data_IF_840620618337
#
_entry.id   IF_840620618337
#
_cell.length_a   1.000
_cell.length_b   1.000
_cell.length_c   1.000
_cell.angle_alpha   90.00
_cell.angle_beta   90.00
_cell.angle_gamma   90.00
#
_symmetry.space_group_name_H-M   'P 1'
#
loop_
_entity.id
_entity.type
_entity.pdbx_description
1 polymer ?
#
# COMPACT_ATOMS: atom_id res chain seq x y z
N UNK A 1 11.58 -31.94 -49.01
CA UNK A 1 11.50 -30.97 -48.33
C UNK A 1 11.28 -30.29 -47.44
N UNK A 2 9.67 -31.00 -47.14
CA UNK A 2 8.78 -30.66 -46.16
C UNK A 2 9.72 -31.30 -44.53
N UNK A 3 10.45 -32.15 -44.65
CA UNK A 3 11.02 -33.10 -43.50
C UNK A 3 12.39 -32.45 -42.85
N UNK A 4 13.45 -31.72 -43.55
CA UNK A 4 14.12 -30.51 -43.47
C UNK A 4 13.47 -29.69 -42.60
N UNK A 5 12.05 -28.87 -42.82
CA UNK A 5 11.91 -28.11 -42.64
C UNK A 5 11.03 -27.58 -40.92
N UNK A 6 10.87 -29.09 -40.97
CA UNK A 6 10.23 -29.71 -39.68
C UNK A 6 11.45 -30.01 -38.33
N UNK A 7 12.57 -30.28 -39.19
CA UNK A 7 13.71 -30.77 -38.50
C UNK A 7 14.17 -29.14 -38.09
N UNK A 8 14.62 -28.79 -38.51
CA UNK A 8 14.79 -27.11 -38.31
C UNK A 8 14.32 -26.63 -37.67
N UNK A 9 12.63 -26.16 -37.39
CA UNK A 9 11.73 -26.09 -36.69
C UNK A 9 11.73 -26.44 -34.88
N UNK A 10 12.12 -27.87 -34.96
CA UNK A 10 11.98 -28.54 -33.56
C UNK A 10 13.76 -28.13 -32.84
N UNK A 11 14.75 -27.66 -33.79
CA UNK A 11 15.91 -27.52 -33.52
C UNK A 11 15.87 -25.73 -32.81
N UNK A 12 14.98 -25.23 -33.59
CA UNK A 12 14.85 -23.66 -33.27
C UNK A 12 14.05 -23.42 -31.90
N UNK A 13 13.25 -24.49 -31.33
CA UNK A 13 12.70 -24.37 -30.57
C UNK A 13 13.40 -24.72 -29.19
N UNK A 14 14.34 -26.12 -29.51
CA UNK A 14 15.49 -26.54 -28.55
C UNK A 14 16.04 -25.50 -28.32
N UNK A 15 16.63 -24.53 -29.32
CA UNK A 15 17.14 -23.63 -28.98
C UNK A 15 17.00 -22.66 -27.67
N UNK A 16 15.74 -21.63 -28.75
CA UNK A 16 14.65 -21.21 -27.81
C UNK A 16 14.91 -21.61 -26.27
N UNK A 17 14.55 -22.79 -25.88
CA UNK A 17 14.48 -23.18 -24.26
C UNK A 17 15.66 -23.03 -23.75
N UNK A 18 16.67 -23.25 -24.82
CA UNK A 18 18.06 -23.18 -24.02
C UNK A 18 18.73 -21.95 -23.41
N UNK A 19 18.14 -20.48 -24.10
CA UNK A 19 18.78 -19.15 -23.47
C UNK A 19 17.79 -18.84 -22.74
N UNK A 20 16.81 -19.62 -22.24
CA UNK A 20 16.04 -18.91 -20.65
C UNK A 20 16.72 -19.23 -19.68
N UNK A 21 17.85 -18.45 -19.38
CA UNK A 21 18.44 -18.53 -18.15
C UNK A 21 17.05 -18.58 -16.20
N UNK A 22 16.67 -19.56 -15.65
CA UNK A 22 15.96 -19.53 -14.74
C UNK A 22 16.17 -18.04 -13.55
N UNK A 23 14.96 -17.27 -13.66
CA UNK A 23 14.97 -16.66 -12.37
C UNK A 23 15.13 -17.31 -11.25
N UNK A 24 15.96 -17.17 -10.55
CA UNK A 24 15.80 -17.22 -9.36
C UNK A 24 15.56 -16.18 -8.97
N UNK A 25 14.65 -16.22 -7.64
CA UNK A 25 14.07 -15.08 -6.62
C UNK A 25 15.58 -14.90 -5.96
N UNK A 26 15.64 -13.34 -5.30
CA UNK A 26 16.74 -13.38 -4.66
C UNK A 26 16.34 -13.51 -2.94
N UNK A 27 17.25 -14.06 -2.35
CA UNK A 27 17.26 -14.12 -0.96
C UNK A 27 17.48 -13.32 -0.28
N UNK A 28 16.87 -12.27 0.61
CA UNK A 28 16.46 -11.76 1.45
C UNK A 28 17.68 -11.55 2.36
N UNK A 29 18.61 -10.75 2.85
CA UNK A 29 19.28 -11.54 4.10
C UNK A 29 18.68 -11.43 5.07
N UNK A 30 18.78 -12.43 6.06
CA UNK A 30 17.89 -12.36 7.45
C UNK A 30 18.24 -11.60 8.34
N UNK A 31 19.50 -11.01 8.27
CA UNK A 31 19.85 -9.28 9.09
C UNK A 31 19.74 -7.90 8.35
N UNK A 32 19.06 -7.31 9.07
CA UNK A 32 19.44 -5.59 8.20
C UNK A 32 20.67 -5.63 8.25
N UNK A 33 21.00 -4.52 6.60
CA UNK A 33 22.01 -3.73 6.74
C UNK A 33 22.35 -2.83 7.83
N UNK A 34 23.33 -2.61 7.86
CA UNK A 34 23.74 -0.80 8.76
C UNK A 34 23.16 0.46 8.60
N UNK A 35 23.45 0.39 6.90
CA UNK A 35 22.69 1.77 6.71
C UNK A 35 21.24 1.90 6.32
N UNK A 36 20.25 0.29 6.74
CA UNK A 36 18.86 0.16 7.04
C UNK A 36 18.48 -0.05 5.11
N UNK A 37 19.16 -0.10 4.17
CA UNK A 37 18.85 -0.32 3.25
C UNK A 37 19.38 -1.38 2.27
N UNK A 38 18.87 -2.46 2.00
CA UNK A 38 19.72 -3.37 1.38
C UNK A 38 19.13 -3.46 -0.42
N UNK A 39 20.27 -3.36 -0.85
CA UNK A 39 19.94 -3.16 -2.39
C UNK A 39 21.49 -3.49 -3.50
N UNK A 40 21.42 -4.84 -3.48
CA UNK A 40 22.64 -5.23 -3.84
C UNK A 40 22.70 -5.33 -5.42
N UNK A 41 21.84 -4.62 -6.28
CA UNK A 41 22.27 -4.38 -8.00
C UNK A 41 22.39 -2.81 -8.05
N UNK A 42 22.53 -1.73 -6.62
CA UNK A 42 22.59 -0.50 -6.73
C UNK A 42 21.52 0.42 -7.73
N UNK A 43 20.43 0.00 -7.74
CA UNK A 43 19.53 0.69 -8.02
C UNK A 43 18.98 2.00 -7.59
N UNK A 44 19.44 2.38 -6.48
CA UNK A 44 19.29 3.38 -5.58
C UNK A 44 20.56 4.49 -5.51
N UNK A 45 20.73 5.82 -5.85
CA UNK A 45 21.99 6.07 -4.92
C UNK A 45 22.69 6.56 -4.36
N UNK A 46 23.96 6.26 -3.90
CA UNK A 46 24.12 6.44 -2.87
C UNK A 46 23.67 7.71 -1.67
N UNK A 47 23.51 8.61 -2.60
CA UNK A 47 22.90 9.78 -1.31
C UNK A 47 21.60 9.24 -0.84
N UNK A 48 20.65 8.59 -1.62
CA UNK A 48 19.50 8.10 -1.56
C UNK A 48 19.49 7.15 0.37
N UNK A 49 20.63 6.74 -0.19
CA UNK A 49 21.00 5.04 1.15
C UNK A 49 21.24 5.86 1.98
N UNK A 50 22.03 7.35 1.78
CA UNK A 50 22.68 8.13 2.78
C UNK A 50 21.71 8.76 3.41
N UNK A 51 20.59 9.20 3.02
CA UNK A 51 19.34 10.09 3.61
C UNK A 51 18.66 9.02 4.47
N UNK A 52 18.26 7.87 4.24
CA UNK A 52 17.55 6.50 4.99
C UNK A 52 18.35 6.71 5.82
N UNK A 53 19.57 6.64 5.76
CA UNK A 53 20.49 6.29 7.33
C UNK A 53 20.83 7.22 8.18
N UNK A 54 20.43 8.42 7.61
CA UNK A 54 20.91 10.03 8.71
C UNK A 54 19.34 10.12 8.84
N UNK A 55 18.50 9.91 8.15
CA UNK A 55 16.45 9.93 8.95
C UNK A 55 16.48 8.82 10.39
N UNK A 56 16.87 7.69 9.86
CA UNK A 56 16.87 6.81 10.99
C UNK A 56 17.57 7.19 12.33
N UNK A 57 18.65 7.86 12.09
CA UNK A 57 19.91 8.32 12.73
C UNK A 57 19.41 9.46 13.72
N UNK A 58 18.56 10.74 12.97
CA UNK A 58 17.96 11.57 13.30
C UNK A 58 16.48 11.19 14.26
N UNK A 59 16.17 10.28 13.74
CA UNK A 59 14.47 9.66 14.45
C UNK A 59 15.20 8.96 15.50
N UNK A 60 16.41 8.24 16.12
CA UNK A 60 16.93 7.34 16.76
C UNK A 60 16.75 8.35 18.04
N UNK A 61 16.96 10.01 18.37
CA UNK A 61 17.14 10.70 19.49
C UNK A 61 15.45 11.41 19.20
N UNK A 62 14.76 11.23 18.63
CA UNK A 62 13.32 11.92 19.57
C UNK A 62 12.64 10.86 20.43
N UNK A 63 11.57 11.12 20.90
CA UNK A 63 10.74 10.29 22.10
C UNK A 63 10.10 9.11 21.29
N UNK A 64 9.48 9.13 19.98
CA UNK A 64 8.46 8.00 19.29
C UNK A 64 9.87 7.44 18.63
N UNK A 65 11.08 7.66 17.79
CA UNK A 65 12.13 6.62 17.64
C UNK A 65 11.94 6.14 16.55
N UNK A 66 10.86 6.63 15.52
CA UNK A 66 10.54 5.52 14.42
C UNK A 66 11.85 4.51 13.32
N UNK A 67 11.75 4.27 12.48
CA UNK A 67 12.41 3.55 11.79
C UNK A 67 11.96 3.06 10.68
N UNK A 68 12.88 3.22 9.75
CA UNK A 68 12.81 3.00 8.31
C UNK A 68 13.90 2.42 7.57
N UNK A 69 12.96 0.80 7.14
CA UNK A 69 13.88 0.04 6.29
C UNK A 69 13.66 -0.41 4.76
N UNK A 70 15.12 -0.49 4.03
CA UNK A 70 14.13 -0.56 2.52
C UNK A 70 15.38 -1.73 2.15
N UNK A 71 13.77 -2.95 1.52
CA UNK A 71 14.98 -3.93 0.61
C UNK A 71 14.42 -3.49 -0.95
N UNK A 72 15.36 -3.44 -1.81
CA UNK A 72 15.13 -3.50 -3.32
C UNK A 72 16.00 -4.83 -3.44
N UNK A 73 14.78 -5.38 -4.21
CA UNK A 73 15.36 -6.71 -5.46
C UNK A 73 15.01 -7.05 -6.76
N UNK A 74 15.68 -7.88 -7.39
CA UNK A 74 15.28 -7.88 -9.02
C UNK A 74 13.45 -9.00 -8.46
N UNK A 75 13.27 -9.65 -8.12
CA UNK A 75 12.18 -10.47 -7.78
C UNK A 75 11.91 -11.29 -6.17
N UNK A 76 10.79 -11.81 -6.31
CA UNK A 76 10.57 -12.31 -4.76
C UNK A 76 9.64 -13.84 -5.53
N UNK A 77 10.35 -14.50 -4.38
CA UNK A 77 9.11 -15.68 -4.53
C UNK A 77 8.14 -16.14 -3.94
N UNK A 78 6.51 -15.84 -4.14
CA UNK A 78 5.65 -15.76 -3.56
C UNK A 78 5.06 -14.57 -3.34
N UNK A 79 4.40 -14.19 -2.34
CA UNK A 79 3.54 -13.44 -1.68
C UNK A 79 4.34 -12.31 -1.56
N UNK A 80 4.68 -10.89 -1.65
CA UNK A 80 5.25 -10.01 -1.22
C UNK A 80 4.92 -9.78 -0.20
N UNK A 81 3.76 -9.52 0.05
CA UNK A 81 3.27 -9.15 1.69
C UNK A 81 3.71 -9.95 2.43
N UNK A 82 3.75 -11.74 2.50
CA UNK A 82 4.22 -12.41 3.27
C UNK A 82 5.66 -12.16 3.52
N UNK A 83 6.40 -11.94 2.51
CA UNK A 83 7.92 -11.64 2.37
C UNK A 83 8.46 -10.74 3.02
N UNK A 84 7.72 -9.74 2.90
CA UNK A 84 8.14 -8.30 3.53
C UNK A 84 7.48 -8.27 5.13
N UNK A 85 6.54 -8.98 5.60
CA UNK A 85 6.38 -9.27 6.79
C UNK A 85 7.45 -9.86 7.50
N UNK A 86 8.32 -11.15 6.95
CA UNK A 86 9.15 -12.10 7.03
C UNK A 86 10.30 -11.41 7.42
N UNK A 87 10.68 -10.73 6.40
CA UNK A 87 12.21 -9.67 6.37
C UNK A 87 11.66 -8.44 7.56
N UNK A 88 10.77 -7.89 7.81
CA UNK A 88 10.83 -6.75 8.39
C UNK A 88 10.98 -7.60 10.04
N UNK A 89 10.31 -8.73 10.37
CA UNK A 89 10.53 -9.51 11.76
C UNK A 89 11.69 -9.76 11.63
N UNK A 90 12.26 -10.70 10.69
CA UNK A 90 14.14 -10.97 10.86
C UNK A 90 14.66 -9.95 10.65
N UNK A 91 14.23 -8.65 10.50
CA UNK A 91 15.64 -7.42 9.94
C UNK A 91 15.27 -7.05 11.56
N UNK A 92 14.32 -7.01 12.50
CA UNK A 92 13.99 -6.56 14.14
C UNK A 92 13.48 -4.93 13.87
N UNK A 93 12.79 -4.33 12.39
CA UNK A 93 12.77 -2.95 12.30
C UNK A 93 11.69 -2.47 13.33
N UNK A 94 12.33 -1.23 13.79
CA UNK A 94 11.75 -0.35 15.16
C UNK A 94 12.61 -1.10 16.30
N UNK A 95 12.50 -0.57 16.90
CA UNK A 95 12.93 -0.48 18.23
C UNK A 95 12.09 -1.29 19.59
N UNK A 96 12.49 -1.98 20.22
CA UNK A 96 11.50 -3.00 21.35
C UNK A 96 11.21 -2.17 22.07
N UNK A 97 11.22 -1.16 22.63
CA UNK A 97 10.55 0.06 23.45
C UNK A 97 9.33 0.44 22.78
N UNK A 98 9.38 1.23 21.37
CA UNK A 98 8.63 1.45 20.86
C UNK A 98 7.62 0.95 19.73
N UNK A 99 8.54 0.00 19.38
CA UNK A 99 7.91 -0.77 18.02
C UNK A 99 7.37 0.13 17.05
N UNK A 100 8.17 1.32 16.54
CA UNK A 100 7.09 2.20 15.21
C UNK A 100 8.28 1.97 14.27
N UNK A 101 8.24 0.59 13.28
CA UNK A 101 8.92 0.66 12.29
C UNK A 101 8.07 0.32 11.08
N UNK A 102 9.08 0.32 9.97
CA UNK A 102 8.35 0.40 8.54
C UNK A 102 9.58 -0.21 7.59
N UNK A 103 8.84 -1.21 6.54
CA UNK A 103 9.77 -1.82 6.15
C UNK A 103 9.08 -1.36 4.33
N UNK A 104 10.05 -0.96 3.36
CA UNK A 104 9.79 -0.80 2.17
C UNK A 104 10.47 -1.98 1.82
N UNK A 105 9.61 -2.77 0.88
CA UNK A 105 10.06 -4.11 -0.14
C UNK A 105 9.16 -3.66 -1.71
N UNK A 106 10.73 -3.79 -2.44
CA UNK A 106 10.66 -3.48 -4.16
C UNK A 106 11.02 -4.53 -4.92
N UNK A 107 10.38 -4.84 -5.09
CA UNK A 107 10.65 -5.55 -6.41
C UNK A 107 10.57 -5.16 -7.53
N UNK A 108 11.59 -4.99 -8.42
CA UNK A 108 11.91 -4.12 -9.91
C UNK A 108 11.14 -5.01 -10.69
N UNK A 109 11.92 -6.38 -10.95
CA UNK A 109 11.05 -7.31 -12.31
C UNK A 109 9.30 -7.36 -11.82
N UNK A 110 9.24 -7.56 -11.34
CA UNK A 110 7.86 -8.00 -10.65
C UNK A 110 6.93 -6.59 -10.70
N UNK A 111 7.43 -5.43 -10.68
CA UNK A 111 6.69 -3.93 -10.37
C UNK A 111 5.59 -4.06 -9.14
N UNK A 112 6.41 -4.33 -8.16
CA UNK A 112 5.64 -4.18 -7.04
C UNK A 112 6.17 -3.32 -5.94
N UNK A 113 5.96 -3.21 -4.79
CA UNK A 113 5.97 -2.37 -4.22
C UNK A 113 5.21 -3.03 -2.79
N UNK A 114 6.43 -2.87 -1.21
CA UNK A 114 4.69 -3.59 -0.13
C UNK A 114 5.84 -2.15 0.77
N UNK A 115 4.62 -1.44 1.25
CA UNK A 115 4.60 -1.23 2.93
C UNK A 115 4.02 -1.57 3.56
N UNK A 116 5.56 -2.56 4.76
CA UNK A 116 4.97 -3.25 6.01
C UNK A 116 5.00 -2.03 7.07
N UNK A 117 3.90 -1.80 8.03
CA UNK A 117 4.16 -1.23 8.96
C UNK A 117 3.98 -2.17 10.50
N UNK A 118 5.02 -1.88 11.16
CA UNK A 118 4.68 -2.44 12.93
C UNK A 118 3.25 -2.07 13.60
N UNK A 119 2.82 -2.40 14.28
CA UNK A 119 1.28 -2.43 15.21
C UNK A 119 1.34 -1.29 15.58
N UNK A 120 2.56 -0.68 16.21
CA UNK A 120 2.51 0.65 16.44
C UNK A 120 2.80 1.33 15.55
N UNK A 121 3.89 1.42 14.23
CA UNK A 121 3.21 2.39 13.16
C UNK A 121 1.89 2.50 12.36
N UNK A 122 1.17 1.53 12.41
CA UNK A 122 -0.20 1.12 11.71
C UNK A 122 -1.14 2.46 12.69
N UNK A 123 -0.60 2.99 13.53
CA UNK A 123 -1.27 4.18 14.44
C UNK A 123 -1.39 5.04 13.62
N UNK A 124 0.52 5.47 13.12
CA UNK A 124 0.37 6.75 12.58
C UNK A 124 0.14 6.87 10.92
N UNK A 125 0.54 5.66 10.04
CA UNK A 125 0.72 5.31 8.60
C UNK A 125 -0.08 3.82 8.34
N UNK A 126 -1.84 3.89 8.78
CA UNK A 126 -2.69 2.94 8.13
C UNK A 126 -2.21 2.24 7.37
N UNK A 127 -2.96 1.59 6.60
CA UNK A 127 -3.08 0.65 5.46
C UNK A 127 -3.66 1.56 4.39
N UNK A 128 -4.15 2.54 4.50
CA UNK A 128 -4.84 3.83 3.27
C UNK A 128 -3.23 4.72 3.17
N UNK A 129 -2.98 5.05 4.48
CA UNK A 129 -1.93 5.82 4.28
C UNK A 129 -0.29 5.18 3.73
N UNK A 130 -0.55 4.17 3.63
CA UNK A 130 1.03 2.70 3.02
C UNK A 130 0.51 3.02 2.02
N UNK A 131 -0.91 2.82 1.04
CA UNK A 131 -0.93 3.15 -0.16
C UNK A 131 -0.80 3.99 -0.56
N UNK A 132 -1.19 4.95 0.16
CA UNK A 132 -1.00 6.48 -0.99
C UNK A 132 0.38 6.83 -1.00
N UNK A 133 1.47 6.25 0.03
CA UNK A 133 2.86 6.22 0.07
C UNK A 133 3.64 5.44 -1.12
N UNK A 134 3.08 3.68 -1.24
CA UNK A 134 3.46 3.41 -2.55
C UNK A 134 3.18 4.33 -3.68
N UNK A 135 1.43 4.65 -3.70
CA UNK A 135 0.54 5.18 -4.86
C UNK A 135 1.89 6.52 -5.36
N UNK A 136 2.40 7.42 -4.56
CA UNK A 136 3.24 8.74 -5.25
C UNK A 136 4.80 8.34 -5.63
N UNK A 137 5.16 7.22 -5.72
CA UNK A 137 6.10 6.86 -6.55
C UNK A 137 6.23 6.28 -7.68
N UNK A 138 4.89 6.09 -8.22
CA UNK A 138 4.32 5.09 -9.54
C UNK A 138 4.88 5.62 -11.05
N UNK A 139 4.96 6.97 -10.88
CA UNK A 139 5.37 7.83 -11.63
C UNK A 139 6.92 7.90 -12.13
N UNK A 140 7.79 8.26 -11.32
CA UNK A 140 8.89 8.03 -11.27
C UNK A 140 9.38 6.25 -11.75
N UNK A 141 8.79 5.49 -10.75
CA UNK A 141 9.16 4.31 -11.22
C UNK A 141 8.85 3.28 -12.45
N UNK A 142 7.56 4.06 -13.34
CA UNK A 142 7.48 3.84 -14.38
C UNK A 142 8.40 4.06 -15.42
N UNK A 143 9.48 5.05 -15.08
CA UNK A 143 10.72 5.88 -16.15
C UNK A 143 11.91 5.47 -15.16
N UNK A 144 11.69 4.28 -14.47
CA UNK A 144 12.91 3.44 -13.60
C UNK A 144 13.51 4.88 -12.52
N UNK A 145 13.20 5.90 -12.81
CA UNK A 145 13.93 6.83 -11.63
C UNK A 145 13.99 6.71 -10.03
N UNK A 146 13.95 5.04 -9.89
CA UNK A 146 13.94 5.01 -8.30
C UNK A 146 14.05 5.57 -7.52
N UNK A 147 15.75 5.76 -7.58
CA UNK A 147 15.94 7.24 -6.49
C UNK A 147 15.29 7.94 -6.25
N UNK A 148 14.69 9.06 -7.48
CA UNK A 148 13.47 10.01 -7.30
C UNK A 148 12.30 9.78 -6.66
N UNK A 149 11.72 8.43 -7.20
CA UNK A 149 10.81 8.02 -6.50
C UNK A 149 10.98 7.59 -4.59
N UNK A 150 11.74 7.26 -4.60
CA UNK A 150 12.28 6.90 -3.39
C UNK A 150 12.16 8.01 -2.08
N UNK A 151 13.00 9.07 -3.02
CA UNK A 151 12.68 10.35 -2.00
C UNK A 151 11.68 11.56 -2.06
N UNK A 152 10.86 10.80 -2.90
CA UNK A 152 9.52 11.59 -2.84
C UNK A 152 8.70 10.71 -1.94
N UNK A 153 8.75 9.55 -1.55
CA UNK A 153 8.16 8.09 -0.43
C UNK A 153 9.16 8.88 0.38
N UNK A 154 10.63 9.31 1.02
CA UNK A 154 10.84 9.71 2.07
C UNK A 154 10.28 10.92 2.48
N UNK A 155 10.07 11.81 1.92
CA UNK A 155 9.41 13.58 1.57
C UNK A 155 7.57 13.20 2.02
N UNK A 156 7.33 12.22 2.14
CA UNK A 156 5.97 12.13 2.29
C UNK A 156 5.69 11.67 3.36
N UNK A 157 6.71 10.23 3.59
CA UNK A 157 7.16 9.61 5.36
C UNK A 157 7.13 10.68 6.47
N UNK A 158 7.74 11.38 6.12
CA UNK A 158 8.31 12.36 6.99
C UNK A 158 7.41 12.58 7.65
N UNK A 159 6.69 13.51 6.41
CA UNK A 159 5.41 14.49 6.76
C UNK A 159 4.39 13.59 6.95
N UNK A 160 4.29 12.87 7.30
CA UNK A 160 3.40 11.98 7.99
C UNK A 160 4.00 11.26 9.44
N UNK A 161 5.07 10.79 9.68
CA UNK A 161 5.98 11.14 11.26
C UNK A 161 6.38 12.28 11.76
N UNK A 162 6.59 13.34 11.21
CA UNK A 162 7.12 14.32 11.93
C UNK A 162 5.88 14.80 13.10
N UNK A 163 4.78 15.13 12.67
CA UNK A 163 4.12 15.58 13.61
C UNK A 163 3.97 14.72 15.49
N UNK A 164 4.19 13.42 14.78
CA UNK A 164 4.57 12.84 16.16
C UNK A 164 5.70 12.02 16.72
N UNK A 165 6.91 12.53 16.45
CA UNK A 165 8.28 12.32 17.04
C UNK A 165 8.49 13.38 18.58
N UNK A 166 7.55 13.84 18.89
CA UNK A 166 7.54 14.42 20.59
C UNK A 166 6.62 13.51 21.50
N UNK A 167 5.97 12.50 20.53
CA UNK A 167 5.48 11.85 21.44
C UNK A 167 5.82 10.74 22.10
N UNK A 168 5.60 9.67 22.95
CA UNK A 168 6.06 8.78 23.92
C UNK A 168 5.31 7.48 24.15
N UNK A 169 4.18 7.59 23.43
CA UNK A 169 3.37 6.27 23.47
C UNK A 169 2.15 6.96 22.84
N UNK A 170 1.12 5.42 22.22
CA UNK A 170 0.15 5.27 21.42
C UNK A 170 -0.92 6.32 21.88
N UNK A 171 -1.35 6.71 23.15
CA UNK A 171 -2.15 7.47 23.76
C UNK A 171 -1.87 8.88 23.55
N UNK A 172 -0.84 9.18 23.77
CA UNK A 172 -0.22 10.55 23.30
C UNK A 172 -0.89 10.87 22.07
N UNK A 173 -0.35 9.86 21.19
CA UNK A 173 -0.48 10.08 19.66
C UNK A 173 -2.37 9.97 18.96
N UNK A 174 -3.47 9.06 20.42
CA UNK A 174 -4.23 9.11 19.93
C UNK A 174 -5.32 10.32 20.35
N UNK A 175 -4.76 10.68 21.25
CA UNK A 175 -5.04 11.91 21.90
C UNK A 175 -4.74 13.23 20.98
N UNK A 176 -3.97 13.44 20.16
CA UNK A 176 -3.51 14.27 19.24
C UNK A 176 -4.34 14.27 17.93
N UNK A 177 -4.45 12.88 17.56
CA UNK A 177 -5.18 12.34 16.60
C UNK A 177 -6.66 13.18 16.30
N UNK A 178 -7.13 12.62 17.68
CA UNK A 178 -8.82 13.05 18.33
C UNK A 178 -9.11 14.47 18.24
N UNK A 179 -7.96 15.02 18.61
CA UNK A 179 -7.64 16.92 19.06
C UNK A 179 -7.91 17.38 17.43
N UNK A 180 -7.17 16.81 16.54
CA UNK A 180 -7.09 17.60 15.37
C UNK A 180 -8.14 16.81 14.46
N UNK A 181 -8.86 15.49 14.45
CA UNK A 181 -10.14 15.52 14.03
C UNK A 181 -11.30 16.52 14.91
N UNK A 182 -11.26 16.85 15.92
CA UNK A 182 -12.37 17.58 16.68
C UNK A 182 -11.92 19.17 15.66
N UNK A 183 -11.01 19.36 15.43
CA UNK A 183 -10.44 20.64 14.82
C UNK A 183 -10.89 20.91 13.53
N UNK A 184 -10.58 19.86 12.86
CA UNK A 184 -10.80 19.53 11.62
C UNK A 184 -13.01 19.61 11.25
N UNK A 185 -13.41 18.88 12.22
CA UNK A 185 -14.65 19.01 12.29
C UNK A 185 -15.33 20.38 12.66
N UNK A 186 -14.98 20.79 13.30
CA UNK A 186 -15.30 22.16 13.65
C UNK A 186 -15.36 22.89 12.42
N UNK A 187 -13.75 23.00 11.46
CA UNK A 187 -13.53 24.09 10.53
C UNK A 187 -13.80 23.71 9.26
N UNK A 188 -14.56 22.95 9.26
CA UNK A 188 -14.98 21.82 8.15
C UNK A 188 -16.27 21.16 7.86
N UNK A 189 -16.80 20.32 8.88
CA UNK A 189 -18.34 20.01 9.31
C UNK A 189 -19.43 20.85 8.84
N UNK A 190 -19.85 22.22 8.68
CA UNK A 190 -21.02 23.06 8.16
C UNK A 190 -20.55 23.10 6.97
N UNK A 191 -19.23 23.75 6.40
CA UNK A 191 -19.29 23.23 5.17
C UNK A 191 -19.59 22.25 4.24
N UNK A 192 -19.14 21.07 4.84
CA UNK A 192 -19.89 19.83 3.91
C UNK A 192 -21.24 19.08 4.41
N UNK A 193 -21.83 19.98 5.67
CA UNK A 193 -23.28 19.77 5.51
C UNK A 193 -23.77 20.75 4.83
N UNK A 194 -23.78 21.80 4.44
CA UNK A 194 -23.91 22.81 3.32
C UNK A 194 -24.42 21.79 1.95
N UNK A 195 -23.05 21.36 1.36
CA UNK A 195 -22.71 21.03 0.08
C UNK A 195 -23.62 19.98 0.03
N UNK A 196 -23.42 18.98 0.90
CA UNK A 196 -24.72 17.60 1.14
C UNK A 196 -25.93 18.18 1.14
N UNK A 197 -26.74 19.19 1.81
CA UNK A 197 -27.64 19.86 1.50
C UNK A 197 -28.39 20.24 0.34
N UNK A 198 -27.38 20.79 -0.38
CA UNK A 198 -27.47 21.28 -1.83
C UNK A 198 -27.86 20.08 -2.83
N UNK A 199 -26.28 19.07 -2.76
CA UNK A 199 -26.73 17.85 -3.20
C UNK A 199 -27.74 17.28 -3.06
N UNK A 200 -28.93 16.94 -1.67
CA UNK A 200 -29.63 16.65 -1.74
C UNK A 200 -31.21 17.45 -2.60
N UNK A 201 -31.18 18.20 -1.95
CA UNK A 201 -32.07 19.84 -2.68
C UNK A 201 -31.80 19.27 -4.51
N UNK A 202 -30.91 19.17 -5.16
CA UNK A 202 -31.04 18.84 -6.40
C UNK A 202 -31.20 17.27 -6.58
N UNK A 203 -30.60 16.09 -6.60
CA UNK A 203 -31.19 15.12 -6.25
C UNK A 203 -32.73 14.95 -6.35
N UNK A 204 -33.27 15.31 -5.45
CA UNK A 204 -35.36 15.35 -4.77
C UNK A 204 -35.28 16.24 -6.17
N UNK A 205 -34.72 17.37 -6.49
CA UNK A 205 -35.31 17.99 -8.01
C UNK A 205 -35.53 17.25 -9.24
N UNK A 206 -34.51 16.57 -9.30
CA UNK A 206 -34.05 15.40 -10.30
C UNK A 206 -35.11 14.07 -10.45
N UNK A 207 -35.14 13.75 -8.67
CA UNK A 207 -36.51 12.84 -8.89
C UNK A 207 -38.05 13.02 -8.96
N UNK A 208 -38.17 14.41 -8.58
CA UNK A 208 -39.43 14.95 -9.07
C UNK A 208 -39.48 15.41 -10.37
N UNK A 209 -38.62 15.63 -11.17
CA UNK A 209 -38.75 15.96 -12.86
C UNK A 209 -38.75 14.48 -13.19
N UNK A 210 -38.11 13.01 -12.98
CA UNK A 210 -38.35 11.85 -13.82
C UNK A 210 -39.92 11.47 -13.17
N UNK A 211 -40.67 11.86 -12.06
CA UNK A 211 -41.70 11.54 -11.62
C UNK A 211 -42.93 12.00 -12.72
N UNK A 212 -42.47 13.30 -12.89
CA UNK A 212 -43.43 14.44 -13.68
C UNK A 212 -43.27 13.98 -14.95
N UNK A 213 -42.54 13.60 -15.71
CA UNK A 213 -42.24 12.76 -17.30
C UNK A 213 -42.81 11.32 -16.86
N UNK A 214 -42.86 10.85 -16.07
CA UNK A 214 -43.27 9.40 -15.87
C UNK A 214 -44.78 9.61 -16.02
N UNK A 215 -45.51 10.45 -15.24
CA UNK A 215 -46.81 10.73 -14.98
C UNK A 215 -47.40 11.59 -16.50
N UNK A 216 -46.85 11.94 -17.18
CA UNK A 216 -47.14 12.70 -18.14
C UNK A 216 -47.02 11.77 -19.72
N UNK A 217 -46.25 11.11 -19.73
CA UNK A 217 -46.06 9.76 -20.34
C UNK A 217 -47.05 8.61 -19.96
N UNK A 218 -47.77 8.11 -18.99
CA UNK A 218 -48.88 7.26 -18.72
C UNK A 218 -50.12 8.23 -19.10
N UNK A 219 -50.56 9.38 -19.11
CA UNK A 219 -51.50 10.26 -19.32
C UNK A 219 -51.15 10.01 -21.29
N UNK A 220 -50.73 10.47 -21.80
CA UNK A 220 -50.07 10.10 -23.15
C UNK A 220 -50.44 9.01 -23.57
N UNK A 221 -49.72 7.94 -23.12
CA UNK A 221 -50.74 6.41 -23.36
C UNK A 221 -52.02 6.32 -22.98
N UNK A 222 -52.50 6.72 -22.23
CA UNK A 222 -53.90 6.72 -21.81
C UNK A 222 -54.23 7.38 -23.25
N UNK A 223 -54.22 8.36 -23.50
CA UNK A 223 -55.00 9.28 -24.13
C UNK A 223 -54.84 8.95 -26.16
N UNK A 224 -53.76 8.09 -26.42
CA UNK A 224 -53.02 7.59 -27.66
C UNK A 224 -52.93 6.39 -27.97
N UNK A 225 -53.24 5.61 -26.99
CA UNK A 225 -54.03 3.73 -27.15
C UNK A 225 -52.17 3.24 -27.43
N UNK A 226 -50.99 3.23 -26.96
CA UNK A 226 -50.34 2.32 -27.38
C UNK A 226 -49.72 1.81 -25.65
N UNK A 227 -49.76 0.29 -25.94
CA UNK A 227 -49.38 -0.51 -24.99
C UNK A 227 -47.65 -0.03 -24.60
N UNK A 228 -47.72 -0.56 -23.10
CA UNK A 228 -46.63 -0.80 -22.69
C UNK A 228 -46.04 -2.22 -23.40
N UNK A 229 -44.54 -2.16 -23.47
CA UNK A 229 -43.88 -3.10 -24.33
C UNK A 229 -43.19 -3.23 -22.49
N UNK A 230 -43.21 -4.14 -21.81
CA UNK A 230 -42.79 -4.47 -20.88
C UNK A 230 -40.91 -5.27 -20.87
N UNK A 231 -40.06 -4.70 -20.67
CA UNK A 231 -38.77 -4.92 -20.62
C UNK A 231 -38.02 -4.49 -20.26
N UNK A 232 -37.64 -4.16 -19.04
CA UNK A 232 -35.90 -4.11 -18.01
C UNK A 232 -36.12 -4.51 -16.64
N UNK A 233 -35.89 -6.14 -16.54
CA UNK A 233 -35.53 -6.83 -15.30
C UNK A 233 -34.22 -6.44 -14.64
N UNK A 234 -33.41 -5.95 -13.36
CA UNK A 234 -32.53 -6.13 -13.23
C UNK A 234 -32.84 -7.19 -12.06
N UNK A 235 -32.26 -8.53 -12.44
CA UNK A 235 -32.15 -9.02 -10.98
C UNK A 235 -30.80 -9.07 -10.34
N UNK A 236 -31.30 -8.70 -9.02
CA UNK A 236 -30.25 -8.08 -8.39
C UNK A 236 -29.46 -9.90 -7.72
N UNK A 237 -28.69 -10.18 -7.91
CA UNK A 237 -27.77 -11.11 -7.13
C UNK A 237 -26.91 -10.87 -5.62
N UNK A 238 -27.61 -11.45 -4.26
CA UNK A 238 -26.83 -11.25 -3.28
C UNK A 238 -25.74 -12.59 -3.09
N UNK A 239 -24.68 -11.99 -2.99
CA UNK A 239 -23.37 -12.77 -2.92
C UNK A 239 -23.10 -12.80 -1.50
N UNK A 240 -22.79 -13.83 -0.62
CA UNK A 240 -22.88 -13.31 1.31
C UNK A 240 -21.06 -13.95 0.92
N UNK A 241 -19.95 -13.64 1.16
CA UNK A 241 -18.50 -14.55 1.61
C UNK A 241 -18.66 -13.83 3.32
N UNK A 242 -18.14 -15.13 4.04
CA UNK A 242 -17.99 -15.33 5.30
C UNK A 242 -16.53 -15.11 5.52
N UNK A 243 -16.02 -14.40 6.22
CA UNK A 243 -14.69 -14.38 6.56
C UNK A 243 -14.27 -15.34 8.33
N UNK A 244 -13.35 -16.27 7.94
CA UNK A 244 -12.79 -16.86 9.09
C UNK A 244 -11.90 -16.36 10.04
N UNK A 245 -11.77 -15.84 11.00
CA UNK A 245 -10.53 -15.95 11.83
C UNK A 245 -10.06 -16.90 12.00
N UNK A 246 -8.56 -17.40 11.97
CA UNK A 246 -7.42 -18.00 12.95
C UNK A 246 -6.53 -17.24 13.49
N UNK A 247 -6.20 -17.48 14.53
CA UNK A 247 -5.75 -16.78 15.37
C UNK A 247 -4.46 -18.18 15.72
N UNK A 248 -3.17 -17.68 15.59
CA UNK A 248 -1.83 -18.43 15.75
C UNK A 248 -1.02 -17.94 16.33
N UNK A 249 -0.22 -18.24 17.94
CA UNK A 249 0.19 -17.67 18.89
C UNK A 249 1.56 -18.41 18.40
N UNK A 250 3.08 -17.59 19.29
CA UNK A 250 4.38 -18.32 19.53
C UNK A 250 5.50 -17.47 18.71
N UNK A 251 6.47 -17.61 19.08
CA UNK A 251 7.40 -17.35 20.61
C UNK A 251 8.64 -17.07 20.16
N UNK A 252 9.03 -16.46 21.34
CA UNK A 252 10.26 -16.14 21.63
C UNK A 252 11.43 -16.51 21.36
N UNK A 253 12.41 -15.99 20.54
CA UNK A 253 13.91 -16.25 21.00
C UNK A 253 15.23 -14.83 20.47
N UNK A 254 15.88 -14.48 21.52
CA UNK A 254 16.85 -14.00 21.88
C UNK A 254 17.82 -13.18 20.66
N UNK A 255 18.34 -12.31 21.30
CA UNK A 255 19.32 -10.56 21.46
C UNK A 255 20.08 -11.24 20.39
N UNK A 256 20.39 -10.16 19.51
CA UNK A 256 21.75 -9.58 19.02
C UNK A 256 22.00 -8.87 19.03
N UNK A 257 22.42 -7.56 19.62
CA UNK A 257 22.91 -5.97 19.99
C UNK A 257 23.00 -5.68 18.54
N UNK A 258 22.04 -5.45 17.97
CA UNK A 258 22.05 -4.61 16.32
C UNK A 258 21.02 -3.51 17.06
N UNK A 259 21.34 -2.39 16.60
CA UNK A 259 20.50 -1.21 16.37
C UNK A 259 18.72 -1.72 16.29
N UNK A 260 18.44 -2.41 15.51
CA UNK A 260 17.13 -2.99 14.93
C UNK A 260 16.43 -3.80 15.96
N UNK A 261 15.65 -3.62 16.57
CA UNK A 261 15.26 -4.49 18.03
C UNK A 261 13.55 -4.33 18.13
N UNK A 262 12.99 -4.12 16.57
CA UNK A 262 11.68 -4.19 16.79
C UNK A 262 11.07 -5.56 16.58
N UNK A 263 10.08 -5.85 16.32
CA UNK A 263 9.46 -6.94 15.65
C UNK A 263 7.76 -6.88 15.91
N UNK A 264 7.29 -6.42 16.19
CA UNK A 264 5.70 -6.73 15.98
C UNK A 264 5.09 -6.67 14.75
N UNK A 265 5.35 -6.87 13.68
CA UNK A 265 4.36 -7.14 12.68
C UNK A 265 3.32 -8.01 12.36
N UNK A 266 2.11 -7.62 12.17
CA UNK A 266 1.49 -8.66 12.30
C UNK A 266 0.25 -8.00 11.25
N UNK A 267 0.54 -7.22 10.14
CA UNK A 267 -0.02 -7.17 8.50
C UNK A 267 -0.36 -6.31 8.23
N UNK A 268 -0.01 -4.71 9.07
CA UNK A 268 0.12 -3.88 8.32
C UNK A 268 0.67 -3.07 7.80
N UNK A 269 0.01 -2.32 6.39
CA UNK A 269 0.85 -1.86 5.60
C UNK A 269 -0.40 -2.27 4.29
N UNK A 270 0.43 -1.84 2.84
CA UNK A 270 -0.38 -1.48 1.58
C UNK A 270 0.74 -2.05 0.48
N UNK A 271 0.11 -3.14 -0.05
CA UNK A 271 1.16 -3.95 -1.59
C UNK A 271 0.33 -2.57 -2.82
N UNK A 272 1.20 -2.07 -3.53
CA UNK A 272 1.09 -1.36 -4.78
C UNK A 272 1.93 -1.95 -6.22
N UNK A 273 2.08 -1.34 -7.04
CA UNK A 273 2.49 -2.19 -8.16
C UNK A 273 2.62 -0.14 -9.22
N UNK A 274 3.41 -0.55 -10.04
CA UNK A 274 4.10 0.86 -11.29
C UNK A 274 4.00 -0.22 -12.75
#
# INVERSE_FOLDING_TARGET
MKFKLSLLFVVLLGFCSFLAKPVYAEEIPDVAPPSGVYDPHGYLSKDVVKEVTDLNSEYSKTALRPQIAIAVVDTVDGDIESIARETARNWHVGFSDTNYGTLVLISIKDRKIRTETSDNMGIIIPDVEASNLNDSIQDDFRQENYSAGLRTYLAQFKNKVEPYLSKKNAKEIAEYQEKQRQENIKKYGPIGVAVFSIWMIAFMFVTYQIAKYSKAEEEYYKKYGRSKSSTFGISGGSGSSGYSSGSGSSSSSSSSSSSWSGGGFDGGGATGGW
#
